data_IF_777811115900
#
_entry.id   IF_777811115900
#
_cell.length_a   1.000
_cell.length_b   1.000
_cell.length_c   1.000
_cell.angle_alpha   90.00
_cell.angle_beta   90.00
_cell.angle_gamma   90.00
#
_symmetry.space_group_name_H-M   'P 1'
#
loop_
_entity.id
_entity.type
_entity.pdbx_description
1 polymer ?
#
# COMPACT_ATOMS: atom_id res chain seq x y z
N UNK A 1 -31.95 3.02 11.13
CA UNK A 1 -32.17 1.89 9.60
C UNK A 1 -30.40 2.47 8.95
N UNK A 2 -29.75 1.75 8.75
CA UNK A 2 -28.45 2.06 8.23
C UNK A 2 -28.67 2.38 6.92
N UNK A 3 -28.41 3.09 6.23
CA UNK A 3 -28.12 3.89 4.84
C UNK A 3 -28.01 2.62 4.01
N UNK A 4 -28.81 2.11 3.34
CA UNK A 4 -28.16 2.05 1.75
C UNK A 4 -27.08 1.60 1.13
N UNK A 5 -26.03 0.88 1.35
CA UNK A 5 -24.53 1.42 0.91
C UNK A 5 -24.37 1.94 -0.60
N UNK A 6 -24.14 3.60 -0.57
CA UNK A 6 -24.22 3.96 -2.00
C UNK A 6 -23.33 3.34 -2.95
N UNK A 7 -23.91 2.57 -4.04
CA UNK A 7 -22.56 2.58 -5.02
C UNK A 7 -22.14 3.76 -6.21
N UNK A 8 -21.20 3.72 -5.87
CA UNK A 8 -20.78 4.69 -6.78
C UNK A 8 -20.02 4.29 -8.39
N UNK A 9 -20.55 4.67 -9.06
CA UNK A 9 -20.51 4.54 -10.74
C UNK A 9 -19.30 5.87 -11.26
N UNK A 10 -18.61 4.86 -11.85
CA UNK A 10 -18.66 6.21 -12.79
C UNK A 10 -18.38 5.30 -14.69
N UNK A 11 -18.68 6.63 -15.26
CA UNK A 11 -19.00 6.07 -16.65
C UNK A 11 -18.17 6.78 -17.38
N UNK A 12 -17.76 6.49 -18.66
CA UNK A 12 -17.33 7.65 -19.71
C UNK A 12 -17.54 7.34 -20.82
N UNK A 13 -17.80 8.61 -21.41
CA UNK A 13 -18.28 8.80 -22.96
C UNK A 13 -17.94 9.97 -23.70
N UNK A 14 -18.01 10.03 -25.15
CA UNK A 14 -16.90 10.79 -26.22
C UNK A 14 -17.49 12.30 -25.83
N UNK A 15 -18.84 12.48 -25.55
CA UNK A 15 -19.58 13.64 -25.94
C UNK A 15 -20.65 13.51 -24.80
N UNK A 16 -21.28 15.23 -24.07
CA UNK A 16 -21.70 14.94 -23.03
C UNK A 16 -23.79 14.60 -23.49
N UNK A 17 -23.78 15.30 -24.68
CA UNK A 17 -25.22 14.66 -25.43
C UNK A 17 -25.19 13.21 -25.65
N UNK A 18 -24.26 12.20 -25.81
CA UNK A 18 -24.26 10.92 -25.19
C UNK A 18 -24.49 10.23 -23.67
N UNK A 19 -24.14 10.40 -22.79
CA UNK A 19 -23.61 10.50 -21.71
C UNK A 19 -25.21 11.15 -21.02
N UNK A 20 -26.36 12.41 -21.52
CA UNK A 20 -27.18 12.76 -20.59
C UNK A 20 -28.67 11.70 -21.67
N UNK A 21 -28.27 11.32 -22.70
CA UNK A 21 -29.36 11.40 -23.55
C UNK A 21 -29.38 9.82 -23.67
N UNK A 22 -28.89 9.24 -23.56
CA UNK A 22 -28.51 7.74 -24.08
C UNK A 22 -28.15 6.82 -22.76
N UNK A 23 -26.48 7.44 -22.32
CA UNK A 23 -26.07 5.85 -21.31
C UNK A 23 -27.26 6.65 -19.70
N UNK A 24 -27.24 7.89 -19.67
CA UNK A 24 -27.96 7.86 -18.24
C UNK A 24 -29.59 7.40 -18.29
N UNK A 25 -30.21 7.80 -19.09
CA UNK A 25 -31.80 6.78 -19.04
C UNK A 25 -31.47 5.28 -19.05
N UNK A 26 -30.54 4.88 -19.82
CA UNK A 26 -30.36 3.59 -20.20
C UNK A 26 -30.01 2.63 -18.42
N UNK A 27 -29.00 3.65 -17.61
CA UNK A 27 -28.40 3.15 -16.41
C UNK A 27 -29.61 3.26 -15.53
N UNK A 28 -30.34 4.34 -15.23
CA UNK A 28 -32.02 4.59 -14.46
C UNK A 28 -32.77 3.38 -14.76
N UNK A 29 -33.08 3.13 -16.02
CA UNK A 29 -33.69 2.34 -16.31
C UNK A 29 -32.73 0.77 -15.62
N UNK A 30 -31.79 0.26 -15.92
CA UNK A 30 -31.77 -0.95 -15.55
C UNK A 30 -31.17 -0.87 -14.18
N UNK A 31 -30.86 0.09 -12.88
CA UNK A 31 -31.17 0.71 -11.47
C UNK A 31 -32.74 0.38 -11.22
N UNK A 32 -33.64 1.08 -11.64
CA UNK A 32 -35.29 0.72 -11.72
C UNK A 32 -35.86 -0.71 -11.11
N UNK A 33 -35.18 -1.49 -12.53
CA UNK A 33 -35.23 -2.57 -12.16
C UNK A 33 -34.99 -3.93 -11.48
N UNK A 34 -33.62 -2.89 -10.52
CA UNK A 34 -33.52 -3.64 -9.64
C UNK A 34 -34.01 -3.02 -7.84
N UNK A 35 -34.51 -2.35 -7.75
CA UNK A 35 -35.02 -1.15 -6.52
C UNK A 35 -33.86 -0.36 -6.04
N UNK A 36 -33.47 0.62 -7.15
CA UNK A 36 -32.13 1.27 -7.17
C UNK A 36 -32.71 2.53 -8.01
N UNK A 37 -32.34 3.63 -7.72
CA UNK A 37 -32.09 5.17 -8.21
C UNK A 37 -31.10 5.94 -8.26
N UNK A 38 -30.44 6.08 -9.05
CA UNK A 38 -29.37 7.05 -9.31
C UNK A 38 -29.92 8.94 -8.16
N UNK A 39 -28.89 9.11 -7.50
CA UNK A 39 -29.40 10.59 -6.33
C UNK A 39 -29.04 11.23 -7.39
N UNK A 40 -30.20 12.47 -7.56
CA UNK A 40 -29.96 13.80 -9.20
C UNK A 40 -28.69 14.56 -8.23
N UNK A 41 -28.36 14.64 -7.16
CA UNK A 41 -27.77 15.83 -6.58
C UNK A 41 -26.10 15.13 -6.76
N UNK A 42 -26.10 13.80 -6.70
CA UNK A 42 -24.65 13.38 -6.81
C UNK A 42 -23.94 12.78 -8.04
N UNK A 43 -25.37 12.70 -9.11
CA UNK A 43 -24.94 11.76 -10.42
C UNK A 43 -24.72 13.43 -11.09
N UNK A 44 -22.59 13.94 -11.72
CA UNK A 44 -22.82 14.63 -12.52
C UNK A 44 -22.31 14.30 -13.44
N UNK A 45 -22.21 15.12 -14.91
CA UNK A 45 -21.35 15.09 -16.09
C UNK A 45 -20.35 15.88 -15.92
N UNK A 46 -19.26 15.79 -15.89
CA UNK A 46 -18.00 16.74 -15.60
C UNK A 46 -16.90 16.33 -17.52
N UNK A 47 -16.66 17.95 -17.70
CA UNK A 47 -15.74 17.28 -18.87
C UNK A 47 -14.16 16.99 -17.79
N UNK A 48 -13.12 16.32 -18.53
CA UNK A 48 -12.60 15.44 -18.45
C UNK A 48 -11.32 16.34 -17.95
N UNK A 49 -11.27 17.94 -18.59
CA UNK A 49 -9.96 18.98 -18.17
C UNK A 49 -10.59 19.44 -16.86
N UNK A 50 -11.96 19.78 -16.44
CA UNK A 50 -12.47 20.56 -15.32
C UNK A 50 -11.98 19.23 -14.33
N UNK A 51 -11.85 17.81 -14.31
CA UNK A 51 -11.87 16.95 -13.21
C UNK A 51 -12.80 16.58 -12.23
N UNK A 52 -12.76 15.84 -11.38
CA UNK A 52 -13.30 15.09 -10.58
C UNK A 52 -13.01 14.06 -9.46
N UNK A 53 -13.67 14.68 -8.51
CA UNK A 53 -13.40 13.79 -7.21
C UNK A 53 -13.92 12.36 -6.92
N UNK A 54 -13.23 11.02 -7.03
CA UNK A 54 -13.38 10.10 -6.93
C UNK A 54 -12.91 8.97 -6.06
N UNK A 55 -12.87 8.67 -4.54
CA UNK A 55 -12.55 7.93 -3.69
C UNK A 55 -11.35 8.66 -3.21
N UNK A 56 -11.25 9.99 -3.08
CA UNK A 56 -10.36 10.83 -2.24
C UNK A 56 -9.22 11.14 -3.73
N UNK A 57 -9.59 10.60 -4.79
CA UNK A 57 -7.91 10.83 -5.42
C UNK A 57 -8.79 12.02 -6.47
N UNK A 58 -8.24 12.69 -6.98
CA UNK A 58 -9.01 13.78 -8.34
C UNK A 58 -8.10 13.09 -9.69
N UNK A 59 -9.22 13.03 -10.75
CA UNK A 59 -8.38 12.57 -12.31
C UNK A 59 -8.95 13.62 -13.26
N UNK A 60 -7.70 14.37 -13.71
CA UNK A 60 -8.08 15.61 -14.58
C UNK A 60 -6.85 15.17 -15.82
N UNK A 61 -7.45 15.40 -16.76
CA UNK A 61 -6.72 15.85 -17.98
C UNK A 61 -6.15 17.12 -17.92
N UNK A 62 -4.83 17.38 -17.80
CA UNK A 62 -4.17 18.90 -17.96
C UNK A 62 -3.99 19.00 -19.73
N UNK A 63 -3.47 20.71 -19.99
CA UNK A 63 -3.64 21.13 -21.16
C UNK A 63 -2.24 20.55 -21.67
N UNK A 64 -1.29 19.58 -20.93
CA UNK A 64 -0.34 19.26 -21.83
C UNK A 64 -0.57 17.52 -22.17
N UNK A 65 -1.82 17.45 -22.53
CA UNK A 65 -2.61 16.13 -22.48
C UNK A 65 -2.60 14.90 -21.77
N UNK A 66 -1.64 15.27 -20.60
CA UNK A 66 -1.40 14.27 -19.81
C UNK A 66 -2.71 14.17 -18.81
N UNK A 67 -3.24 12.53 -18.65
CA UNK A 67 -4.47 12.30 -17.70
C UNK A 67 -3.59 11.70 -16.38
N UNK A 68 -3.89 13.14 -15.46
CA UNK A 68 -3.35 12.11 -14.00
C UNK A 68 -4.20 12.87 -13.09
N UNK A 69 -3.81 11.19 -12.29
CA UNK A 69 -4.51 10.76 -11.05
C UNK A 69 -3.55 12.25 -9.32
N UNK A 70 -4.48 12.41 -8.84
CA UNK A 70 -3.64 12.95 -7.47
C UNK A 70 -4.59 12.67 -6.27
N UNK A 71 -4.11 12.50 -4.94
CA UNK A 71 -5.42 13.07 -3.93
C UNK A 71 -6.09 13.96 -3.96
N UNK A 72 -7.27 14.10 -3.72
CA UNK A 72 -8.30 15.23 -4.12
C UNK A 72 -7.59 16.00 -2.81
N UNK A 73 -7.92 17.30 -3.19
CA UNK A 73 -8.00 18.80 -2.19
C UNK A 73 -8.31 18.41 -1.43
N UNK A 74 -10.14 17.86 -1.46
CA UNK A 74 -10.99 17.05 -0.09
C UNK A 74 -9.97 16.53 0.86
N UNK A 75 -9.56 15.35 0.16
CA UNK A 75 -9.17 13.95 0.83
C UNK A 75 -7.37 14.47 1.80
N UNK A 76 -6.75 15.38 1.57
CA UNK A 76 -5.78 15.93 2.03
C UNK A 76 -6.11 17.20 2.68
N UNK A 77 -6.90 17.98 2.84
CA UNK A 77 -7.90 18.66 3.56
C UNK A 77 -8.33 18.17 4.95
N UNK A 78 -8.73 16.82 4.40
CA UNK A 78 -9.76 16.58 6.31
C UNK A 78 -8.82 15.69 6.89
N UNK A 79 -7.37 14.75 5.87
CA UNK A 79 -6.36 14.23 6.63
C UNK A 79 -5.48 14.77 7.48
N UNK A 80 -5.03 16.37 7.45
CA UNK A 80 -4.36 16.86 7.63
C UNK A 80 -5.19 17.69 8.64
N UNK A 81 -6.78 17.72 8.98
CA UNK A 81 -7.41 18.41 9.61
C UNK A 81 -7.12 17.62 10.77
N UNK A 82 -7.63 16.24 10.61
CA UNK A 82 -7.48 15.13 11.66
C UNK A 82 -6.35 14.93 12.16
N UNK A 83 -4.84 14.51 11.44
CA UNK A 83 -3.76 15.30 12.43
C UNK A 83 -3.32 15.78 13.06
N UNK A 84 -4.40 17.40 12.89
CA UNK A 84 -4.15 18.47 13.51
C UNK A 84 -4.75 18.61 15.23
N UNK A 85 -5.72 17.30 14.82
CA UNK A 85 -6.62 17.10 15.70
C UNK A 85 -5.99 16.42 17.16
N UNK A 86 -5.65 15.61 16.44
CA UNK A 86 -4.53 14.77 17.16
C UNK A 86 -3.62 15.16 17.80
N UNK A 87 -2.32 16.21 16.86
CA UNK A 87 -1.53 16.73 17.83
C UNK A 87 -1.75 18.09 18.88
N UNK A 88 -3.39 18.27 18.73
CA UNK A 88 -3.39 19.11 19.42
C UNK A 88 -4.05 18.18 21.03
N UNK A 89 -4.72 17.68 20.69
CA UNK A 89 -5.38 16.54 21.90
C UNK A 89 -4.17 16.42 22.79
N UNK A 90 -2.86 15.77 22.07
CA UNK A 90 -2.18 15.03 22.73
C UNK A 90 -1.21 15.65 23.29
N UNK A 91 -1.21 16.80 24.02
CA UNK A 91 -0.12 17.66 24.75
C UNK A 91 0.60 17.24 25.61
N UNK A 92 -0.38 16.44 26.48
CA UNK A 92 0.09 15.90 27.63
C UNK A 92 0.47 14.50 27.34
N UNK A 93 0.85 13.70 26.00
CA UNK A 93 1.40 12.62 26.01
C UNK A 93 2.69 12.63 25.53
N UNK A 94 3.75 11.51 25.49
CA UNK A 94 5.20 11.66 25.70
C UNK A 94 5.29 11.85 23.69
N UNK A 95 6.50 12.17 23.48
CA UNK A 95 6.76 12.52 21.89
C UNK A 95 6.25 10.91 21.11
N UNK A 96 7.24 9.77 22.22
CA UNK A 96 6.70 8.54 21.68
C UNK A 96 5.78 8.26 21.45
N UNK A 97 4.70 8.20 22.60
CA UNK A 97 3.37 8.10 22.01
C UNK A 97 2.40 8.69 21.11
N UNK A 98 3.12 9.91 20.82
CA UNK A 98 1.99 10.80 19.98
C UNK A 98 2.78 10.03 18.18
N UNK A 99 4.11 9.54 18.06
CA UNK A 99 4.90 9.52 16.97
C UNK A 99 3.85 7.72 16.73
N UNK A 100 3.84 6.68 17.77
CA UNK A 100 3.04 5.88 17.76
C UNK A 100 1.67 5.96 17.11
N UNK A 101 0.69 6.74 17.85
CA UNK A 101 -0.28 7.16 17.04
C UNK A 101 -0.56 7.91 15.73
N UNK A 102 0.44 8.45 15.57
CA UNK A 102 0.13 9.72 14.00
C UNK A 102 0.96 8.39 13.44
N UNK A 103 2.27 7.26 13.25
CA UNK A 103 2.88 6.59 11.99
C UNK A 103 1.64 5.69 11.59
N UNK A 104 0.58 5.03 12.06
CA UNK A 104 -0.10 3.81 11.46
C UNK A 104 -0.85 4.78 10.56
N UNK A 105 -1.49 6.03 10.82
CA UNK A 105 -2.46 7.55 10.02
C UNK A 105 -2.00 7.32 9.09
N UNK A 106 -0.68 8.05 9.21
CA UNK A 106 0.41 8.70 7.71
C UNK A 106 0.36 7.32 6.97
N UNK A 107 1.22 6.21 7.37
CA UNK A 107 1.57 5.31 6.33
C UNK A 107 -0.05 4.73 6.04
N UNK A 108 -1.09 4.42 6.78
CA UNK A 108 -2.17 3.79 5.91
C UNK A 108 -2.47 5.31 4.79
N UNK A 109 -2.63 6.21 4.86
CA UNK A 109 -2.92 7.16 4.13
C UNK A 109 -1.85 7.33 2.98
N UNK A 110 -0.67 7.45 3.21
CA UNK A 110 0.46 7.30 2.18
C UNK A 110 0.36 6.10 1.17
N UNK A 111 0.35 5.24 1.64
CA UNK A 111 -0.07 3.54 1.15
C UNK A 111 -1.19 3.55 0.27
N UNK A 112 -2.11 4.74 0.83
CA UNK A 112 -3.70 4.49 -0.02
C UNK A 112 -3.04 5.23 -1.39
N UNK A 113 -2.46 6.46 -0.94
CA UNK A 113 -2.26 7.24 -2.43
C UNK A 113 -0.56 7.12 -3.44
N UNK A 114 -0.21 5.82 -2.49
CA UNK A 114 1.43 5.65 -3.41
C UNK A 114 1.06 4.94 -4.57
N UNK A 115 0.11 4.77 -5.60
CA UNK A 115 -0.16 4.18 -7.23
C UNK A 115 -0.70 5.57 -7.76
N UNK A 116 -0.66 6.48 -7.25
CA UNK A 116 -0.75 7.71 -7.95
C UNK A 116 0.28 8.94 -7.92
N UNK A 117 0.21 10.43 -8.51
CA UNK A 117 0.94 11.91 -8.84
C UNK A 117 1.09 11.85 -7.35
N UNK A 118 1.70 11.45 -6.09
CA UNK A 118 1.47 11.79 -4.94
C UNK A 118 2.68 12.45 -4.37
N UNK A 119 3.41 12.32 -4.82
CA UNK A 119 5.03 12.79 -4.43
C UNK A 119 5.22 14.13 -3.85
N UNK A 120 4.78 14.95 -4.62
CA UNK A 120 4.93 16.98 -4.05
C UNK A 120 3.90 16.71 -3.00
N UNK A 121 2.29 15.89 -2.96
CA UNK A 121 1.50 16.12 -1.70
C UNK A 121 2.35 15.58 -0.76
N UNK A 122 2.87 14.28 -0.78
CA UNK A 122 3.66 13.79 0.32
C UNK A 122 4.76 14.62 0.79
N UNK A 123 5.07 15.61 0.23
CA UNK A 123 6.10 16.40 0.74
C UNK A 123 5.81 17.84 1.73
N UNK A 124 3.96 18.01 0.73
CA UNK A 124 3.64 19.22 1.68
C UNK A 124 2.76 18.43 2.96
N UNK A 125 2.58 17.80 2.65
CA UNK A 125 1.47 16.78 3.99
C UNK A 125 3.01 16.98 5.02
N UNK A 126 3.91 16.29 5.32
CA UNK A 126 5.15 16.33 5.70
C UNK A 126 5.43 17.55 6.27
N UNK A 127 5.17 18.77 5.55
CA UNK A 127 5.71 19.94 5.88
C UNK A 127 5.02 20.39 6.90
N UNK A 128 3.60 20.38 6.52
CA UNK A 128 1.95 20.59 7.31
C UNK A 128 2.29 20.11 8.57
N UNK A 129 2.49 19.07 8.84
CA UNK A 129 2.74 17.92 10.08
C UNK A 129 3.84 18.33 10.98
N UNK A 130 4.79 18.70 10.02
CA UNK A 130 6.21 19.19 10.88
C UNK A 130 6.09 20.59 11.58
N UNK A 131 4.81 21.77 11.07
CA UNK A 131 4.63 22.91 11.61
C UNK A 131 4.16 22.36 12.70
N UNK A 132 2.94 21.58 13.12
CA UNK A 132 2.32 21.50 14.06
C UNK A 132 2.83 20.74 14.94
N UNK A 133 3.60 20.15 14.88
CA UNK A 133 4.68 19.17 15.74
C UNK A 133 5.59 20.46 16.58
N UNK A 134 5.96 21.18 16.04
CA UNK A 134 7.00 22.38 16.10
C UNK A 134 5.99 23.00 16.92
N UNK A 135 4.69 23.64 16.74
CA UNK A 135 4.05 24.07 17.67
C UNK A 135 3.90 23.59 18.96
N UNK A 136 3.39 22.17 18.86
CA UNK A 136 3.16 21.49 19.58
C UNK A 136 4.80 21.03 21.15
N UNK A 137 5.83 21.10 20.13
CA UNK A 137 6.88 21.40 20.81
C UNK A 137 6.76 22.75 21.85
N UNK A 138 6.72 23.55 21.05
CA UNK A 138 6.40 25.06 21.71
C UNK A 138 6.01 25.55 22.85
N UNK A 139 4.55 25.11 23.02
CA UNK A 139 3.41 24.65 23.70
C UNK A 139 3.67 24.18 24.94
N UNK A 140 4.08 23.43 25.11
CA UNK A 140 4.95 22.41 25.87
C UNK A 140 5.94 22.73 26.31
N UNK A 141 6.91 23.51 26.06
CA UNK A 141 8.12 24.14 26.65
C UNK A 141 7.86 26.00 26.33
N UNK A 142 6.76 25.93 26.70
CA UNK A 142 7.01 27.81 26.59
C UNK A 142 8.56 28.83 27.08
N UNK A 143 9.21 28.18 27.82
CA UNK A 143 9.95 28.87 28.42
C UNK A 143 11.52 28.91 27.79
N UNK A 144 11.59 27.69 27.09
CA UNK A 144 12.47 26.62 26.55
C UNK A 144 13.10 27.63 25.08
N UNK A 145 14.14 28.02 24.91
CA UNK A 145 14.91 28.21 23.35
C UNK A 145 14.44 27.23 22.65
N UNK A 146 14.35 27.64 21.26
CA UNK A 146 13.93 27.49 19.85
C UNK A 146 15.44 26.12 19.57
N UNK A 147 16.18 26.20 20.00
CA UNK A 147 17.09 25.46 20.08
C UNK A 147 17.49 24.11 20.85
N UNK A 148 17.14 24.48 21.93
CA UNK A 148 16.52 23.37 22.79
C UNK A 148 15.41 22.65 22.60
N UNK A 149 14.53 22.54 21.72
CA UNK A 149 13.36 22.37 20.98
C UNK A 149 13.97 20.81 20.12
N UNK A 150 14.78 21.82 19.40
CA UNK A 150 15.13 20.81 18.08
C UNK A 150 16.18 20.03 18.84
N UNK A 151 16.62 20.05 19.18
CA UNK A 151 18.02 19.27 20.35
C UNK A 151 16.88 17.86 20.68
N UNK A 152 15.91 18.45 21.99
CA UNK A 152 14.95 17.25 22.14
C UNK A 152 14.47 16.55 21.47
N UNK A 153 13.58 17.81 20.34
CA UNK A 153 12.57 16.79 19.31
C UNK A 153 12.78 16.50 17.94
N UNK A 154 14.19 17.13 17.26
CA UNK A 154 14.50 16.76 16.26
C UNK A 154 15.54 15.98 16.46
N UNK A 155 16.00 15.43 15.52
CA UNK A 155 17.46 14.65 14.84
C UNK A 155 17.82 14.95 13.73
N UNK A 156 19.11 14.60 13.26
CA UNK A 156 19.38 14.68 11.49
C UNK A 156 20.01 13.07 11.24
N UNK A 157 18.64 12.96 9.86
CA UNK A 157 18.71 11.32 9.18
C UNK A 157 18.96 11.86 7.88
N UNK A 158 20.09 10.90 7.55
CA UNK A 158 20.08 11.03 6.30
C UNK A 158 19.83 12.18 5.15
N UNK A 159 19.78 13.15 5.73
CA UNK A 159 19.84 14.41 4.94
C UNK A 159 19.01 15.55 5.27
N UNK A 160 18.14 14.70 6.03
CA UNK A 160 16.63 15.71 6.73
C UNK A 160 17.27 15.70 8.10
N UNK A 161 17.93 17.32 8.51
CA UNK A 161 17.65 17.89 9.80
C UNK A 161 16.45 17.82 10.64
N UNK A 162 15.27 17.78 10.60
CA UNK A 162 14.34 17.86 11.20
C UNK A 162 13.41 16.50 11.03
N UNK A 163 13.67 15.31 11.38
CA UNK A 163 13.66 14.44 12.26
C UNK A 163 12.66 14.16 13.18
N UNK A 164 11.73 14.47 13.54
CA UNK A 164 11.01 14.24 14.72
C UNK A 164 11.47 12.65 15.30
N UNK A 165 11.36 12.79 16.54
CA UNK A 165 11.37 11.79 17.43
C UNK A 165 11.09 11.37 18.79
N UNK A 166 10.81 10.58 19.36
CA UNK A 166 10.34 10.20 21.18
C UNK A 166 11.78 9.14 21.39
N UNK A 167 11.53 9.15 22.72
CA UNK A 167 12.14 7.87 23.51
C UNK A 167 11.28 7.65 24.55
N UNK A 168 11.42 5.97 24.32
CA UNK A 168 10.54 5.35 25.15
C UNK A 168 11.02 4.19 26.04
N UNK A 169 10.43 2.99 26.42
CA UNK A 169 11.16 2.03 26.49
C UNK A 169 10.45 0.88 25.95
N UNK A 170 10.94 -0.23 25.63
CA UNK A 170 10.57 -1.24 24.97
C UNK A 170 9.75 -2.25 26.34
N UNK A 171 9.05 -3.13 26.10
CA UNK A 171 8.80 -4.28 27.42
C UNK A 171 9.84 -4.90 28.28
N UNK A 172 10.91 -4.86 27.63
CA UNK A 172 12.05 -5.57 28.48
C UNK A 172 12.64 -4.32 29.10
N UNK A 173 12.06 -2.87 29.44
CA UNK A 173 13.00 -1.92 29.91
C UNK A 173 14.17 -1.17 28.96
N UNK A 174 14.08 -1.18 27.85
CA UNK A 174 15.68 -0.96 26.94
C UNK A 174 15.08 0.49 26.21
N UNK A 175 15.78 0.94 26.33
CA UNK A 175 15.64 2.52 25.88
C UNK A 175 15.12 2.29 24.53
N UNK A 176 14.42 2.77 23.64
CA UNK A 176 13.53 3.15 22.21
C UNK A 176 13.55 4.05 21.58
N UNK A 177 14.10 4.41 20.79
CA UNK A 177 13.94 5.45 20.02
C UNK A 177 12.96 5.19 19.05
N UNK A 178 11.94 5.96 19.24
CA UNK A 178 10.53 5.96 17.91
C UNK A 178 10.79 7.37 17.20
N UNK A 179 10.42 7.06 15.82
CA UNK A 179 10.35 8.23 14.40
C UNK A 179 9.38 8.26 13.99
N UNK A 180 8.79 9.66 13.54
CA UNK A 180 7.81 9.64 12.71
C UNK A 180 7.95 9.28 11.84
N UNK A 181 7.24 8.78 10.84
CA UNK A 181 7.41 8.33 9.32
C UNK A 181 7.01 9.43 8.61
N UNK A 182 7.60 9.73 7.41
CA UNK A 182 7.94 10.71 6.51
C UNK A 182 6.77 10.11 5.27
N UNK A 183 5.48 10.48 4.79
CA UNK A 183 5.03 10.29 3.87
C UNK A 183 5.71 10.08 2.61
N UNK A 184 6.60 11.55 2.40
CA UNK A 184 7.61 11.77 1.46
C UNK A 184 8.25 10.07 0.93
N UNK A 185 8.45 9.41 2.26
CA UNK A 185 9.33 8.34 1.82
C UNK A 185 8.94 7.46 1.63
N UNK A 186 7.73 7.11 1.55
CA UNK A 186 6.85 6.04 0.72
C UNK A 186 6.85 6.63 -0.39
N UNK A 187 7.58 5.09 -1.16
CA UNK A 187 7.47 4.81 -2.55
C UNK A 187 6.17 4.98 -3.38
N UNK A 188 6.87 5.05 -4.49
CA UNK A 188 5.59 5.29 -5.71
C UNK A 188 5.54 4.03 -5.96
N UNK A 189 4.41 3.57 -6.12
CA UNK A 189 4.03 2.05 -6.98
C UNK A 189 2.73 2.10 -7.88
N UNK A 190 3.14 2.21 -8.84
CA UNK A 190 1.86 2.37 -9.90
C UNK A 190 1.15 1.12 -10.00
N UNK A 191 -0.27 1.03 -10.58
CA UNK A 191 -0.97 -0.57 -10.72
C UNK A 191 -0.32 -0.53 -12.00
N UNK A 192 0.08 -1.94 -12.47
CA UNK A 192 0.33 -2.07 -13.80
C UNK A 192 -1.19 -2.70 -14.09
N UNK A 193 -1.72 -1.38 -15.37
CA UNK A 193 -2.41 -2.00 -15.95
C UNK A 193 -2.93 -3.12 -16.45
N UNK A 194 -4.52 -3.91 -16.36
CA UNK A 194 -5.16 -4.74 -16.98
C UNK A 194 -5.37 -4.53 -18.40
N UNK A 195 -4.75 -5.23 -19.69
CA UNK A 195 -5.57 -5.36 -20.77
C UNK A 195 -6.59 -4.93 -21.02
N UNK A 196 -7.25 -3.93 -21.84
CA UNK A 196 -8.97 -3.72 -21.96
C UNK A 196 -9.54 -5.05 -21.92
N UNK A 197 -8.92 -5.70 -22.84
CA UNK A 197 -9.65 -6.97 -23.76
C UNK A 197 -9.40 -8.13 -22.56
N UNK A 198 -8.68 -7.95 -21.43
CA UNK A 198 -8.47 -9.54 -20.83
C UNK A 198 -9.66 -9.49 -19.59
N UNK A 199 -10.12 -10.95 -20.05
CA UNK A 199 -11.22 -11.01 -19.18
C UNK A 199 -10.51 -12.10 -17.88
N UNK A 200 -10.16 -12.31 -16.64
CA UNK A 200 -10.11 -13.37 -15.86
C UNK A 200 -10.99 -14.63 -15.85
N UNK A 201 -12.09 -14.48 -16.59
CA UNK A 201 -12.76 -15.61 -16.41
C UNK A 201 -13.02 -16.84 -18.29
N UNK A 202 -12.19 -15.76 -18.91
CA UNK A 202 -11.62 -16.42 -20.03
C UNK A 202 -10.58 -17.08 -19.87
N UNK A 203 -10.58 -18.70 -20.70
CA UNK A 203 -9.48 -19.57 -20.87
C UNK A 203 -8.00 -18.91 -21.22
N UNK A 204 -8.21 -18.27 -22.43
CA UNK A 204 -7.31 -17.75 -23.36
C UNK A 204 -6.50 -16.36 -22.47
N UNK A 205 -7.08 -15.98 -22.09
CA UNK A 205 -6.36 -14.96 -21.27
C UNK A 205 -5.40 -15.51 -19.63
N UNK A 206 -5.73 -16.81 -19.29
CA UNK A 206 -5.09 -17.46 -18.09
C UNK A 206 -3.63 -17.26 -17.99
N UNK A 207 -3.01 -17.34 -18.91
CA UNK A 207 -1.66 -17.12 -19.27
C UNK A 207 -0.73 -15.72 -18.94
N UNK A 208 -1.77 -14.88 -19.54
CA UNK A 208 -1.81 -13.28 -19.17
C UNK A 208 -1.37 -12.99 -17.62
N UNK A 209 -2.52 -13.72 -16.91
CA UNK A 209 -2.99 -13.47 -15.88
C UNK A 209 -2.25 -14.17 -14.62
N UNK A 210 -1.81 -15.18 -14.98
CA UNK A 210 -0.33 -15.85 -14.32
C UNK A 210 0.44 -14.84 -14.57
N UNK A 211 0.97 -14.91 -15.60
CA UNK A 211 2.29 -13.84 -15.33
C UNK A 211 2.52 -12.63 -14.61
N UNK A 212 0.99 -11.81 -14.68
CA UNK A 212 0.80 -10.65 -13.88
C UNK A 212 0.90 -11.06 -12.29
N UNK A 213 0.33 -11.92 -12.24
CA UNK A 213 0.35 -12.73 -10.90
C UNK A 213 2.01 -12.95 -10.03
N UNK A 214 2.64 -13.30 -11.20
CA UNK A 214 4.69 -13.54 -10.76
C UNK A 214 4.92 -12.13 -10.68
N UNK A 215 4.76 -11.09 -11.74
CA UNK A 215 5.18 -10.14 -11.24
C UNK A 215 4.80 -9.33 -10.27
N UNK A 216 3.44 -9.55 -9.59
CA UNK A 216 2.80 -9.14 -8.36
C UNK A 216 3.91 -9.98 -6.75
N UNK A 217 4.11 -11.21 -7.54
CA UNK A 217 4.73 -11.75 -6.52
C UNK A 217 6.35 -11.27 -6.06
N UNK A 218 6.62 -11.70 -7.43
CA UNK A 218 8.55 -10.75 -7.63
C UNK A 218 8.39 -9.22 -6.82
N UNK A 219 7.34 -8.21 -6.94
CA UNK A 219 7.23 -7.16 -6.03
C UNK A 219 7.09 -6.95 -4.82
N UNK A 220 6.26 -8.36 -4.32
CA UNK A 220 6.24 -8.83 -2.90
C UNK A 220 7.61 -9.10 -2.19
N UNK A 221 8.59 -9.55 -2.88
CA UNK A 221 9.78 -9.89 -1.94
C UNK A 221 10.73 -8.66 -1.88
N UNK A 222 10.45 -7.78 -2.45
CA UNK A 222 11.56 -6.60 -2.65
C UNK A 222 11.55 -6.11 -1.27
N UNK A 223 13.11 -6.21 -1.17
CA UNK A 223 14.04 -5.92 0.07
C UNK A 223 14.46 -7.30 0.69
N UNK A 224 14.18 -8.71 0.26
CA UNK A 224 14.53 -9.98 0.76
C UNK A 224 14.80 -11.06 -0.33
N UNK A 225 16.22 -10.62 -0.19
CA UNK A 225 16.90 -10.86 -1.77
C UNK A 225 16.73 -12.51 -1.78
N UNK A 226 16.97 -13.61 -0.31
CA UNK A 226 17.11 -14.79 -0.10
C UNK A 226 15.43 -15.24 -0.72
N UNK A 227 13.91 -14.92 -0.35
CA UNK A 227 13.18 -14.88 -0.80
C UNK A 227 12.39 -14.90 -1.86
N UNK A 228 13.09 -13.90 -2.37
CA UNK A 228 12.85 -13.79 -3.88
C UNK A 228 13.58 -14.34 -4.70
N UNK A 229 14.80 -15.32 -4.15
CA UNK A 229 15.84 -16.30 -4.73
C UNK A 229 14.76 -17.91 -5.12
N UNK A 230 14.41 -17.88 -3.65
CA UNK A 230 13.70 -18.87 -3.60
C UNK A 230 12.46 -18.89 -4.23
N UNK A 231 11.73 -18.11 -4.32
CA UNK A 231 10.44 -18.02 -5.18
C UNK A 231 10.78 -18.19 -6.69
N UNK A 232 11.61 -17.89 -7.17
CA UNK A 232 12.49 -17.41 -8.88
C UNK A 232 12.90 -19.23 -8.70
N UNK A 233 13.98 -19.71 -7.90
CA UNK A 233 14.27 -21.00 -7.90
C UNK A 233 13.42 -22.18 -8.05
N UNK A 234 12.20 -21.94 -7.08
CA UNK A 234 11.08 -22.83 -6.93
C UNK A 234 10.26 -22.48 -8.46
N UNK A 235 10.53 -21.28 -9.20
CA UNK A 235 9.19 -21.57 -10.45
C UNK A 235 8.28 -20.37 -9.99
N UNK A 236 8.15 -20.24 -8.50
CA UNK A 236 6.67 -19.58 -8.31
C UNK A 236 5.98 -20.70 -7.37
N UNK A 237 6.29 -22.16 -7.71
CA UNK A 237 5.58 -23.16 -7.17
C UNK A 237 6.02 -23.92 -5.71
N UNK A 238 4.85 -24.47 -5.40
CA UNK A 238 5.41 -25.27 -3.68
C UNK A 238 5.30 -26.68 -4.23
N UNK A 239 6.28 -26.91 -3.64
CA UNK A 239 7.08 -28.56 -3.99
C UNK A 239 6.46 -29.43 -3.38
N UNK A 240 4.98 -29.11 -2.06
CA UNK A 240 4.27 -30.12 -1.95
C UNK A 240 3.53 -30.44 -2.49
N UNK A 241 2.66 -29.22 -3.18
CA UNK A 241 1.02 -29.97 -4.21
C UNK A 241 1.35 -29.83 -5.32
N UNK A 242 2.66 -28.91 -5.69
CA UNK A 242 2.99 -28.59 -7.05
C UNK A 242 2.25 -27.47 -7.85
N UNK A 243 1.42 -26.88 -6.65
CA UNK A 243 0.70 -25.24 -7.39
C UNK A 243 1.16 -23.95 -6.96
N UNK A 244 0.79 -23.02 -7.40
CA UNK A 244 1.23 -21.32 -7.39
C UNK A 244 1.30 -21.21 -6.13
N UNK A 245 2.37 -20.30 -5.75
CA UNK A 245 2.69 -19.18 -4.50
C UNK A 245 2.17 -18.25 -5.64
N UNK A 246 1.22 -17.66 -4.46
CA UNK A 246 0.66 -16.62 -5.21
C UNK A 246 0.39 -15.52 -3.71
N UNK A 247 0.01 -13.70 -3.93
CA UNK A 247 0.02 -13.21 -2.56
C UNK A 247 -1.23 -13.64 -2.34
N UNK A 248 -2.76 -14.96 -2.48
CA UNK A 248 -3.30 -14.79 -2.42
C UNK A 248 -3.90 -16.17 -1.47
N UNK A 249 -2.17 -17.23 -1.68
CA UNK A 249 -2.69 -18.46 -1.34
C UNK A 249 -1.23 -17.76 -0.08
N UNK A 250 -0.59 -17.55 -0.05
CA UNK A 250 0.20 -16.42 0.68
C UNK A 250 1.73 -17.47 1.01
N UNK A 251 2.28 -17.51 1.73
CA UNK A 251 3.55 -18.68 1.68
C UNK A 251 4.36 -18.27 3.27
N UNK A 252 5.02 -19.82 3.59
CA UNK A 252 6.37 -19.41 4.69
C UNK A 252 7.32 -20.39 4.28
N UNK A 253 8.52 -19.35 4.51
CA UNK A 253 9.67 -19.91 4.86
C UNK A 253 9.79 -21.27 5.73
N UNK A 254 9.86 -22.37 5.05
CA UNK A 254 10.79 -23.49 5.57
C UNK A 254 11.96 -24.20 5.73
N UNK A 255 12.61 -24.70 6.80
CA UNK A 255 13.73 -25.35 6.47
C UNK A 255 13.43 -27.06 6.22
N UNK A 256 14.08 -27.49 5.31
CA UNK A 256 14.26 -28.79 5.11
C UNK A 256 15.18 -29.75 5.57
N UNK A 257 15.80 -29.16 6.41
CA UNK A 257 16.53 -29.85 7.13
C UNK A 257 16.37 -29.47 8.83
N UNK A 258 15.38 -29.16 10.01
CA UNK A 258 15.30 -28.63 11.30
C UNK A 258 17.41 -27.99 11.51
N UNK A 259 16.70 -26.72 11.94
CA UNK A 259 18.35 -26.03 12.40
C UNK A 259 18.43 -26.92 14.01
N UNK A 260 18.00 -27.19 14.53
CA UNK A 260 17.99 -28.00 15.86
C UNK A 260 18.41 -29.10 15.06
N UNK A 261 18.59 -29.96 13.94
CA UNK A 261 18.93 -30.92 13.51
C UNK A 261 20.42 -30.85 12.62
N UNK A 262 20.74 -29.80 12.79
CA UNK A 262 22.12 -29.44 12.52
C UNK A 262 22.38 -28.44 11.17
N UNK A 263 20.79 -28.18 10.72
CA UNK A 263 20.49 -28.09 9.14
C UNK A 263 21.24 -26.61 8.92
N UNK A 264 21.69 -26.28 8.01
CA UNK A 264 22.46 -24.76 7.68
C UNK A 264 21.35 -23.62 7.38
N UNK A 265 22.30 -22.98 7.79
CA UNK A 265 21.11 -21.16 7.80
C UNK A 265 21.57 -20.96 6.08
N UNK A 266 21.82 -21.38 4.73
CA UNK A 266 21.82 -21.65 3.79
C UNK A 266 20.58 -21.21 3.17
N UNK A 267 20.56 -20.78 1.44
CA UNK A 267 19.48 -20.89 0.86
C UNK A 267 18.81 -22.28 0.27
N UNK A 268 19.73 -23.37 -0.03
CA UNK A 268 19.37 -24.63 -0.29
C UNK A 268 18.60 -25.22 1.32
N UNK A 269 19.08 -25.31 1.99
CA UNK A 269 18.41 -25.83 3.35
C UNK A 269 16.69 -25.42 3.23
N UNK A 270 16.34 -24.27 2.29
CA UNK A 270 15.15 -23.35 2.51
C UNK A 270 13.98 -23.59 1.77
N UNK A 271 13.18 -23.60 1.55
CA UNK A 271 12.17 -23.69 0.68
C UNK A 271 10.44 -22.66 1.08
N UNK A 272 9.90 -22.40 0.30
CA UNK A 272 8.86 -21.46 -0.06
C UNK A 272 7.80 -22.60 0.04
N UNK A 273 6.60 -22.45 1.22
CA UNK A 273 5.61 -23.79 0.99
C UNK A 273 4.04 -23.01 1.19
N UNK A 274 3.36 -23.63 0.77
CA UNK A 274 1.98 -22.65 1.27
C UNK A 274 2.14 -22.96 2.66
N UNK A 275 1.01 -21.84 3.75
CA UNK A 275 0.55 -22.18 4.90
C UNK A 275 -0.04 -23.46 5.52
N UNK A 276 -0.70 -24.43 4.41
CA UNK A 276 -1.63 -25.11 5.12
C UNK A 276 -0.41 -26.35 3.92
N UNK A 277 0.33 -26.33 3.54
CA UNK A 277 1.20 -26.96 3.22
C UNK A 277 2.42 -27.33 4.57
N UNK A 278 2.57 -26.35 4.66
CA UNK A 278 4.32 -25.81 5.84
C UNK A 278 3.75 -26.77 7.45
N UNK A 279 1.78 -26.53 7.40
CA UNK A 279 1.34 -26.83 8.50
C UNK A 279 0.93 -28.86 8.43
N UNK A 280 0.63 -28.91 7.18
CA UNK A 280 0.80 -30.45 6.97
C UNK A 280 1.87 -30.99 7.22
N UNK A 281 3.51 -30.46 6.71
CA UNK A 281 4.92 -31.05 6.93
C UNK A 281 4.73 -31.13 8.37
N UNK A 282 4.54 -30.54 8.93
CA UNK A 282 4.99 -30.34 10.67
C UNK A 282 4.05 -31.28 11.44
N UNK A 283 2.92 -31.25 11.05
CA UNK A 283 1.97 -32.18 11.36
C UNK A 283 2.00 -33.52 11.61
N UNK A 284 2.30 -34.11 10.31
CA UNK A 284 2.72 -35.76 9.48
C UNK A 284 3.79 -35.87 9.43
N UNK A 285 4.99 -34.86 9.78
CA UNK A 285 6.17 -35.33 9.70
C UNK A 285 6.94 -35.81 8.08
N UNK A 286 6.06 -35.11 7.18
CA UNK A 286 6.47 -35.16 6.16
C UNK A 286 7.94 -34.37 5.29
N UNK A 287 9.05 -35.62 4.53
CA UNK A 287 10.09 -34.60 4.17
C UNK A 287 9.37 -33.67 2.69
N UNK A 288 10.27 -32.84 2.83
CA UNK A 288 9.71 -31.71 1.95
C UNK A 288 10.50 -32.37 0.17
N UNK A 289 10.36 -32.36 -0.83
CA UNK A 289 10.98 -32.40 -2.32
C UNK A 289 11.52 -31.35 -2.23
N UNK A 290 12.76 -31.71 -3.37
CA UNK A 290 13.45 -30.63 -3.57
C UNK A 290 12.62 -30.14 -4.95
N UNK A 291 12.76 -28.30 -4.95
CA UNK A 291 12.45 -27.46 -6.04
C UNK A 291 12.82 -28.74 -7.06
N UNK A 292 12.39 -28.53 -8.60
CA UNK A 292 12.87 -29.25 -9.38
C UNK A 292 14.03 -28.37 -10.41
N UNK A 293 15.15 -28.91 -10.13
CA UNK A 293 16.00 -27.79 -10.72
C UNK A 293 16.00 -28.09 -12.40
N UNK A 294 15.85 -26.62 -13.48
CA UNK A 294 15.76 -26.75 -14.66
C UNK A 294 17.59 -27.10 -15.09
N UNK A 295 17.58 -28.51 -15.28
CA UNK A 295 18.62 -28.76 -16.10
C UNK A 295 19.06 -27.97 -16.69
N UNK A 296 21.18 -27.51 -16.66
CA UNK A 296 21.35 -26.29 -17.10
C UNK A 296 21.46 -27.04 -18.37
N UNK A 297 20.98 -26.01 -19.18
CA UNK A 297 21.57 -26.73 -20.83
C UNK A 297 23.03 -26.54 -20.70
N UNK A 298 23.49 -27.55 -21.17
CA UNK A 298 24.99 -27.36 -21.52
C UNK A 298 24.94 -26.95 -22.58
N UNK A 299 26.16 -25.65 -22.48
CA UNK A 299 25.95 -24.53 -23.36
C UNK A 299 26.96 -25.66 -24.55
N UNK A 300 26.61 -26.37 -25.32
CA UNK A 300 27.37 -26.63 -26.83
C UNK A 300 28.40 -25.30 -26.83
N UNK A 301 29.90 -25.96 -26.71
CA UNK A 301 31.03 -25.40 -27.69
C UNK A 301 30.48 -24.61 -28.54
#
# INVERSE_FOLDING_TARGET
MKSPGATLLIITGRTKELLEGEVKPLIEQFLRERGLELSPTKTVITHVEQGFDFLGQNVRKYPNGKLLIKPSKKNIKTFLDGVRGDIKAALGMSAADLIDWLNPKIRGWSTYHRHVVSKRVFSRVDHAIFIRLWQWARRRHPNKASRWLKQKYFEQRGGNHWSFFGESCDDEGKPRKVRLLLASRTPIQRHVKIKSAANPYEPAHETYFEKREGDHMEGTFRGTRTLRFLWKFQRGVCPMCNTKITRITGWRLHYRVPRVKGGPANADNRVLLHPECHDRVHSLHLSVPEPRLPKRGVRRA
#
